data_IF_490625449004
#
_entry.id   IF_490625449004
#
_cell.length_a   1.000
_cell.length_b   1.000
_cell.length_c   1.000
_cell.angle_alpha   90.00
_cell.angle_beta   90.00
_cell.angle_gamma   90.00
#
_symmetry.space_group_name_H-M   'P 1'
#
loop_
_entity.id
_entity.type
_entity.pdbx_description
1 polymer ?
#
# COMPACT_ATOMS: atom_id res chain seq x y z
N UNK A 1 -8.64 11.82 -6.30
CA UNK A 1 -9.46 13.40 -7.28
C UNK A 1 -8.87 14.65 -6.82
N UNK A 2 -8.81 14.98 -5.64
CA UNK A 2 -8.59 16.56 -4.86
C UNK A 2 -7.54 17.04 -5.59
N UNK A 3 -6.01 16.49 -5.64
CA UNK A 3 -4.93 16.98 -6.29
C UNK A 3 -4.93 16.60 -8.13
N UNK A 4 -5.24 16.19 -8.74
CA UNK A 4 -5.00 15.95 -9.89
C UNK A 4 -6.36 15.51 -10.75
N UNK A 5 -7.43 15.46 -10.37
CA UNK A 5 -8.71 15.18 -10.89
C UNK A 5 -8.72 14.03 -11.37
N UNK A 6 -8.85 13.03 -11.37
CA UNK A 6 -8.45 12.15 -11.23
C UNK A 6 -9.59 10.86 -10.28
N UNK A 7 -10.60 10.56 -11.32
CA UNK A 7 -12.14 10.20 -10.04
C UNK A 7 -11.56 8.39 -9.91
N UNK A 8 -11.94 7.83 -9.10
CA UNK A 8 -11.99 6.69 -8.76
C UNK A 8 -13.34 6.19 -9.35
N UNK A 9 -13.25 4.57 -10.40
CA UNK A 9 -14.25 4.25 -11.11
C UNK A 9 -14.75 2.94 -9.86
N UNK A 10 -15.82 2.50 -9.85
CA UNK A 10 -16.07 1.25 -9.35
C UNK A 10 -15.50 0.08 -9.82
N UNK A 11 -15.11 -0.91 -8.62
CA UNK A 11 -14.79 -2.10 -9.66
C UNK A 11 -16.08 -3.54 -9.15
N UNK A 12 -15.67 -4.18 -10.57
CA UNK A 12 -16.83 -5.04 -10.56
C UNK A 12 -16.96 -5.99 -9.74
N UNK A 13 -16.17 -6.52 -9.28
CA UNK A 13 -15.68 -7.08 -8.02
C UNK A 13 -14.52 -6.30 -7.04
N UNK A 14 -14.99 -6.89 -5.70
CA UNK A 14 -13.99 -6.29 -4.41
C UNK A 14 -12.73 -6.69 -5.10
N UNK A 15 -11.91 -6.15 -4.71
CA UNK A 15 -10.55 -6.02 -5.11
C UNK A 15 -9.91 -6.65 -3.25
N UNK A 16 -9.67 -7.84 -3.24
CA UNK A 16 -10.09 -8.53 -1.67
C UNK A 16 -8.74 -9.62 -1.57
N UNK A 17 -7.66 -9.73 -0.62
CA UNK A 17 -6.83 -10.57 -0.65
C UNK A 17 -5.39 -9.78 -0.85
N UNK A 18 -4.00 -10.46 -1.20
CA UNK A 18 -3.06 -10.23 -1.43
C UNK A 18 -2.57 -10.52 -3.24
N UNK A 19 -2.21 -9.49 -3.53
CA UNK A 19 -1.92 -9.11 -4.63
C UNK A 19 -0.62 -9.33 -5.34
N UNK A 20 0.09 -9.86 -6.41
CA UNK A 20 1.47 -8.89 -6.47
C UNK A 20 1.33 -7.69 -7.47
N UNK A 21 2.66 -7.23 -7.08
CA UNK A 21 3.13 -5.74 -7.75
C UNK A 21 3.71 -5.70 -8.09
N UNK A 22 4.62 -5.56 -9.13
CA UNK A 22 6.02 -4.52 -9.79
C UNK A 22 6.75 -3.13 -9.37
N UNK A 23 7.63 -3.55 -8.98
CA UNK A 23 8.16 -2.26 -9.08
C UNK A 23 8.91 -1.25 -10.46
N UNK A 24 8.43 -0.45 -10.43
CA UNK A 24 8.78 0.08 -11.93
C UNK A 24 10.08 1.14 -11.76
N UNK A 25 10.57 1.97 -10.75
CA UNK A 25 11.65 2.31 -10.64
C UNK A 25 12.11 2.73 -9.72
N UNK A 26 13.49 1.52 -9.11
CA UNK A 26 14.23 1.35 -8.42
C UNK A 26 15.24 2.59 -8.03
N UNK A 27 15.49 3.27 -9.46
CA UNK A 27 16.06 4.31 -8.50
C UNK A 27 15.66 5.81 -7.22
N UNK A 28 14.40 5.16 -7.00
CA UNK A 28 13.67 6.08 -5.97
C UNK A 28 14.21 6.08 -4.51
N UNK A 29 14.59 6.66 -3.38
CA UNK A 29 14.30 5.69 -2.61
C UNK A 29 13.62 5.50 -1.71
N UNK A 30 12.40 5.74 -1.85
CA UNK A 30 11.33 5.03 -1.73
C UNK A 30 10.82 3.84 -1.83
N UNK A 31 11.11 3.07 -2.58
CA UNK A 31 11.05 1.43 -2.72
C UNK A 31 12.90 0.65 -2.69
N UNK A 32 13.79 1.78 -2.11
CA UNK A 32 14.89 0.65 -1.55
C UNK A 32 14.48 -0.08 -0.98
N UNK A 33 15.59 -1.27 -1.40
CA UNK A 33 15.00 -2.75 -0.45
C UNK A 33 13.77 -3.18 -0.60
N UNK A 34 12.92 -3.38 -1.84
CA UNK A 34 12.22 -4.00 -2.17
C UNK A 34 12.48 -4.71 -3.21
N UNK A 35 11.94 -5.83 -2.73
CA UNK A 35 11.99 -7.16 -4.43
C UNK A 35 11.34 -6.74 -6.00
N UNK A 36 11.90 -7.05 -6.58
CA UNK A 36 11.13 -7.07 -8.30
C UNK A 36 9.73 -7.19 -8.51
N UNK A 37 9.34 -7.90 -7.54
CA UNK A 37 7.79 -8.13 -7.22
C UNK A 37 7.58 -8.33 -5.48
N UNK A 38 6.22 -8.46 -5.67
CA UNK A 38 5.73 -8.55 -3.82
C UNK A 38 4.50 -8.83 -3.77
N UNK A 39 4.16 -9.34 -2.83
CA UNK A 39 2.66 -9.10 -2.41
C UNK A 39 2.30 -8.11 -1.62
N UNK A 40 1.00 -7.28 -1.44
CA UNK A 40 0.37 -6.47 -0.90
C UNK A 40 -1.16 -6.60 -0.45
N UNK A 41 -1.72 -6.34 0.56
CA UNK A 41 -3.07 -6.57 0.45
C UNK A 41 -3.73 -5.52 0.21
N UNK A 42 -4.85 -5.83 -0.56
CA UNK A 42 -6.29 -4.69 -1.09
C UNK A 42 -7.33 -5.05 0.03
N UNK A 43 -8.27 -4.20 -0.05
CA UNK A 43 -9.53 -4.31 0.46
C UNK A 43 -10.39 -3.22 -0.19
N UNK A 44 -10.87 -2.87 -1.40
CA UNK A 44 -11.40 -1.87 -1.86
C UNK A 44 -12.35 -2.69 -3.22
N UNK A 45 -13.43 -1.67 -3.11
CA UNK A 45 -15.02 -1.84 -4.15
C UNK A 45 -14.49 -0.61 -5.37
N UNK A 46 -13.32 0.22 -5.50
CA UNK A 46 -13.08 1.14 -6.35
C UNK A 46 -11.20 1.38 -6.26
N UNK A 47 -11.07 1.98 -8.10
CA UNK A 47 -9.78 1.92 -7.93
C UNK A 47 -9.71 3.59 -8.90
N UNK A 48 -8.41 3.94 -8.68
CA UNK A 48 -8.25 5.46 -9.45
C UNK A 48 -7.17 4.36 -10.52
N UNK A 49 -7.95 5.05 -11.59
CA UNK A 49 -7.35 4.26 -13.27
C UNK A 49 -6.09 4.54 -13.43
N UNK A 50 -5.60 3.10 -13.92
CA UNK A 50 -4.14 3.36 -14.08
C UNK A 50 -3.25 4.31 -14.88
N UNK A 51 -4.10 4.21 -16.14
CA UNK A 51 -3.90 4.93 -17.52
C UNK A 51 -3.70 6.30 -17.55
N UNK A 52 -4.70 6.65 -16.61
CA UNK A 52 -4.70 8.26 -16.29
C UNK A 52 -3.57 8.64 -15.26
N UNK A 53 -3.65 7.75 -14.52
CA UNK A 53 -2.03 8.08 -13.70
C UNK A 53 -0.76 8.03 -14.32
N UNK A 54 -0.57 7.37 -14.97
CA UNK A 54 0.41 7.50 -16.35
C UNK A 54 0.27 8.46 -17.14
N UNK A 55 -0.55 9.30 -17.04
CA UNK A 55 -1.10 10.00 -18.46
C UNK A 55 -0.98 11.23 -17.55
N UNK A 56 -0.50 11.65 -16.48
CA UNK A 56 -0.60 12.53 -15.90
C UNK A 56 0.67 12.84 -15.21
N UNK A 57 2.16 13.52 -16.09
CA UNK A 57 3.49 13.71 -15.65
C UNK A 57 4.01 14.85 -14.41
N UNK A 58 2.76 14.66 -13.78
CA UNK A 58 3.15 15.52 -12.27
C UNK A 58 3.28 14.16 -11.03
N UNK A 59 2.57 13.07 -11.65
CA UNK A 59 2.86 11.76 -11.02
C UNK A 59 3.81 10.86 -10.99
N UNK A 60 4.67 10.09 -10.56
CA UNK A 60 5.49 9.16 -10.70
C UNK A 60 5.18 8.20 -10.12
N UNK A 61 5.01 6.93 -11.40
CA UNK A 61 4.44 5.44 -10.95
C UNK A 61 5.57 4.64 -9.85
N UNK A 62 5.41 4.18 -9.26
CA UNK A 62 6.29 3.54 -8.55
C UNK A 62 6.25 2.08 -8.09
N UNK A 63 5.24 1.42 -8.09
CA UNK A 63 4.56 0.36 -8.14
C UNK A 63 3.46 0.22 -8.75
N UNK A 64 3.08 -0.76 -9.05
CA UNK A 64 1.77 -1.53 -9.78
C UNK A 64 1.43 -2.60 -9.60
N UNK A 65 0.38 -3.28 -10.68
CA UNK A 65 -0.48 -4.88 -10.13
C UNK A 65 -0.87 -4.80 -11.32
N UNK A 66 -0.96 -5.72 -12.23
CA UNK A 66 -1.58 -6.08 -12.88
C UNK A 66 -3.41 -6.63 -13.08
N UNK A 67 -3.35 -6.67 -11.87
CA UNK A 67 -4.27 -7.57 -11.71
C UNK A 67 -5.11 -6.12 -10.61
N UNK A 68 -4.76 -5.72 -9.92
CA UNK A 68 -5.48 -4.15 -9.08
C UNK A 68 -4.63 -3.07 -9.64
N UNK A 69 -4.39 -2.02 -10.48
CA UNK A 69 -3.45 -1.45 -11.05
C UNK A 69 -3.20 -0.62 -9.60
N UNK A 70 -2.82 0.83 -9.32
CA UNK A 70 -2.01 1.36 -8.59
C UNK A 70 -1.92 0.89 -7.29
N UNK A 71 -0.24 0.47 -6.84
CA UNK A 71 -0.13 0.33 -5.57
C UNK A 71 0.88 1.68 -5.09
N UNK A 72 1.67 1.87 -5.84
CA UNK A 72 2.54 3.22 -5.24
C UNK A 72 2.54 4.21 -6.08
N UNK A 73 2.44 5.60 -5.94
CA UNK A 73 3.14 6.83 -6.75
C UNK A 73 3.30 8.00 -5.61
N UNK A 74 3.85 8.32 -6.10
CA UNK A 74 4.82 10.16 -5.40
C UNK A 74 4.63 11.81 -6.65
N UNK A 75 4.29 12.72 -6.10
CA UNK A 75 4.36 13.91 -6.63
C UNK A 75 5.10 14.71 -5.59
N UNK A 76 5.53 16.16 -6.39
CA UNK A 76 5.76 16.91 -6.03
C UNK A 76 7.42 16.31 -5.41
N UNK A 77 8.16 15.70 -5.89
CA UNK A 77 9.41 15.66 -4.91
C UNK A 77 9.00 14.45 -3.71
N UNK A 78 8.32 14.13 -3.38
CA UNK A 78 7.85 12.73 -2.16
C UNK A 78 7.35 13.93 -1.43
N UNK A 79 7.02 14.85 -1.57
CA UNK A 79 5.91 15.69 -0.59
C UNK A 79 4.36 14.99 -0.46
N UNK A 80 3.92 14.37 -1.96
CA UNK A 80 2.69 13.52 -1.75
C UNK A 80 3.32 12.25 -2.21
N UNK A 81 2.82 11.31 -0.60
CA UNK A 81 3.09 9.54 -1.42
C UNK A 81 1.47 8.88 -1.13
N UNK A 82 1.07 8.69 -2.80
CA UNK A 82 -0.37 7.70 -2.69
C UNK A 82 -0.10 6.07 -2.90
N UNK A 83 -0.39 5.66 -1.35
CA UNK A 83 -0.81 4.23 -1.56
C UNK A 83 -2.02 3.42 -1.41
N UNK A 84 -2.28 2.71 -2.19
CA UNK A 84 -4.00 2.47 -3.02
C UNK A 84 -3.59 0.82 -1.86
N UNK A 85 -2.79 -0.26 -1.43
CA UNK A 85 -3.13 -1.12 -1.04
C UNK A 85 -3.07 -0.73 0.66
N UNK A 86 -3.01 -1.82 1.44
CA UNK A 86 -2.90 -1.41 2.76
C UNK A 86 -2.05 -2.78 3.50
N UNK A 87 -0.79 -2.02 3.19
CA UNK A 87 1.13 -2.61 3.55
C UNK A 87 0.55 -2.19 5.19
N UNK A 88 0.18 -1.62 5.80
CA UNK A 88 -0.42 -1.68 7.46
C UNK A 88 -1.27 -2.71 7.88
N UNK A 89 -1.86 -3.60 7.27
CA UNK A 89 -2.61 -4.84 7.56
C UNK A 89 -2.20 -5.53 8.63
N UNK A 90 -2.56 -6.18 9.85
CA UNK A 90 -2.39 -7.08 10.54
C UNK A 90 -2.53 -8.20 9.60
N UNK A 91 -1.68 -9.66 10.09
CA UNK A 91 -1.85 -10.63 9.69
C UNK A 91 -3.50 -11.36 9.70
N UNK A 92 -4.16 -10.80 10.55
CA UNK A 92 -6.13 -11.15 11.06
C UNK A 92 -6.71 -10.38 10.02
N UNK A 93 -5.60 -9.04 9.74
CA UNK A 93 -7.41 -8.59 9.31
C UNK A 93 -8.09 -8.15 8.31
N UNK A 94 -7.51 -9.16 7.23
CA UNK A 94 -8.41 -9.84 5.72
C UNK A 94 -9.29 -10.89 6.24
N UNK A 95 -8.78 -11.43 7.52
CA UNK A 95 -9.66 -12.48 7.96
C UNK A 95 -10.96 -12.41 8.74
N UNK A 96 -10.58 -11.14 9.57
CA UNK A 96 -11.75 -10.46 10.16
C UNK A 96 -12.48 -9.92 9.09
N UNK A 97 -12.11 -9.15 8.22
CA UNK A 97 -13.47 -9.18 7.26
C UNK A 97 -13.94 -9.85 6.53
N UNK A 98 -13.49 -11.04 6.17
CA UNK A 98 -14.18 -12.13 5.44
C UNK A 98 -15.32 -12.66 6.33
N UNK A 99 -14.98 -13.17 7.44
CA UNK A 99 -15.56 -13.71 8.56
C UNK A 99 -16.83 -12.67 8.73
N UNK A 100 -16.57 -11.43 8.95
CA UNK A 100 -17.75 -9.84 9.23
C UNK A 100 -18.58 -9.92 8.25
N UNK A 101 -18.21 -10.10 6.82
CA UNK A 101 -18.85 -9.79 5.70
C UNK A 101 -19.61 -11.06 5.31
N UNK A 102 -19.21 -12.14 5.57
CA UNK A 102 -19.86 -13.71 5.79
C UNK A 102 -21.17 -13.95 6.41
N UNK A 103 -20.84 -13.37 7.90
CA UNK A 103 -21.96 -13.10 8.80
C UNK A 103 -22.89 -12.43 8.65
N UNK A 104 -22.78 -11.25 7.87
CA UNK A 104 -23.94 -10.47 7.21
C UNK A 104 -24.45 -11.10 6.21
N UNK A 105 -24.33 -12.21 5.88
CA UNK A 105 -24.55 -12.78 4.45
C UNK A 105 -24.42 -11.89 3.01
N UNK A 106 -23.56 -11.23 3.30
CA UNK A 106 -22.57 -10.37 2.13
C UNK A 106 -22.00 -11.35 0.88
N UNK A 107 -22.27 -10.86 -0.20
CA UNK A 107 -21.40 -11.96 -1.47
C UNK A 107 -20.13 -11.44 -1.34
N UNK A 108 -19.31 -12.44 -0.62
CA UNK A 108 -17.88 -12.21 0.13
C UNK A 108 -17.35 -13.15 -0.80
N UNK A 109 -16.30 -13.20 -1.48
CA UNK A 109 -14.87 -14.40 -1.96
C UNK A 109 -14.05 -14.49 -0.96
N UNK A 110 -13.28 -15.48 -0.96
CA UNK A 110 -12.07 -15.55 -0.12
C UNK A 110 -10.98 -14.86 -0.11
N UNK A 111 -10.11 -13.91 0.69
CA UNK A 111 -9.43 -13.25 0.00
C UNK A 111 -8.11 -13.69 -0.40
N UNK A 112 -7.29 -13.95 -1.73
CA UNK A 112 -6.89 -13.87 -2.60
C UNK A 112 -5.45 -14.44 -1.96
N UNK A 113 -5.14 -15.78 -2.17
CA UNK A 113 -3.26 -15.56 -1.72
C UNK A 113 -2.75 -15.24 -0.02
N UNK A 114 -4.26 -15.41 0.24
CA UNK A 114 -4.02 -15.13 1.64
C UNK A 114 -3.89 -16.15 3.15
N UNK A 115 -4.96 -17.41 2.65
CA UNK A 115 -4.68 -18.59 3.24
C UNK A 115 -3.80 -19.48 2.95
N UNK A 116 -3.54 -20.40 4.15
CA UNK A 116 -2.68 -21.23 2.85
C UNK A 116 -3.08 -22.41 2.40
N UNK A 117 -2.85 -22.72 1.61
CA UNK A 117 -3.57 -23.60 0.70
C UNK A 117 -4.64 -23.37 0.08
N UNK A 118 -5.10 -21.76 0.32
CA UNK A 118 -6.45 -21.29 0.04
C UNK A 118 -7.53 -21.65 1.13
N UNK A 119 -6.99 -22.14 2.23
CA UNK A 119 -7.76 -22.96 3.16
C UNK A 119 -7.73 -22.54 4.98
N UNK A 120 -9.35 -21.59 5.04
CA UNK A 120 -9.09 -21.10 6.13
C UNK A 120 -9.06 -21.55 7.22
N UNK A 121 -9.08 -22.77 7.37
CA UNK A 121 -8.59 -23.68 8.46
C UNK A 121 -7.66 -23.29 9.08
N UNK A 122 -6.52 -23.21 7.68
CA UNK A 122 -5.19 -23.76 8.16
C UNK A 122 -4.66 -21.79 8.17
N UNK A 123 -5.43 -21.02 8.26
CA UNK A 123 -5.18 -19.97 8.85
C UNK A 123 -4.37 -18.78 7.94
N UNK A 124 -4.35 -17.36 7.87
CA UNK A 124 -3.44 -16.47 6.82
C UNK A 124 -2.26 -17.08 7.17
N UNK A 125 -1.20 -16.78 6.25
CA UNK A 125 -0.30 -16.48 5.58
C UNK A 125 0.63 -14.51 5.68
N UNK A 126 1.27 -14.67 5.85
CA UNK A 126 1.83 -13.31 5.99
C UNK A 126 3.00 -13.12 5.75
N UNK A 127 3.04 -12.15 4.53
CA UNK A 127 4.19 -12.40 3.14
C UNK A 127 4.20 -11.02 2.66
N UNK A 128 3.54 -9.92 3.52
CA UNK A 128 3.95 -8.63 2.87
C UNK A 128 4.45 -7.74 3.87
N UNK A 129 4.73 -8.01 5.48
CA UNK A 129 5.53 -7.18 6.15
C UNK A 129 6.64 -6.76 6.00
N UNK A 130 7.71 -7.45 5.21
CA UNK A 130 9.09 -7.28 5.38
C UNK A 130 8.88 -5.88 4.07
N UNK A 131 8.39 -5.87 3.14
CA UNK A 131 7.80 -5.02 2.18
C UNK A 131 7.39 -3.66 2.73
N UNK A 132 6.58 -3.90 3.86
CA UNK A 132 5.97 -2.97 4.66
C UNK A 132 6.46 -2.18 5.52
N UNK A 133 7.38 -2.95 6.07
CA UNK A 133 8.54 -1.73 6.61
C UNK A 133 9.12 -1.23 6.31
N UNK A 134 9.91 -1.99 5.05
CA UNK A 134 11.02 -0.77 4.24
C UNK A 134 9.71 0.23 3.79
N UNK A 135 9.28 0.52 2.92
CA UNK A 135 8.44 1.45 3.06
C UNK A 135 7.96 2.49 3.46
N UNK A 136 7.48 2.29 4.94
CA UNK A 136 7.54 3.19 6.02
C UNK A 136 9.01 3.68 6.71
N UNK A 137 9.91 2.68 6.57
CA UNK A 137 11.66 2.98 7.05
C UNK A 137 12.05 3.74 6.10
N UNK A 138 11.76 3.78 4.29
CA UNK A 138 12.29 4.42 3.55
C UNK A 138 11.39 5.69 3.38
N UNK A 139 10.40 5.85 3.84
CA UNK A 139 9.36 7.01 3.64
C UNK A 139 9.55 8.06 4.62
N UNK A 140 10.13 8.07 6.44
CA UNK A 140 10.40 7.89 7.28
C UNK A 140 12.20 8.54 6.98
N UNK A 141 12.60 8.13 6.79
CA UNK A 141 14.06 8.62 6.37
C UNK A 141 14.86 9.33 5.68
N UNK A 142 13.60 9.17 3.82
CA UNK A 142 14.47 10.08 3.07
C UNK A 142 13.07 11.08 2.46
N UNK A 143 12.03 11.24 3.45
CA UNK A 143 11.03 12.22 2.97
C UNK A 143 10.72 13.26 4.24
N UNK A 144 10.61 12.48 5.68
CA UNK A 144 10.16 12.80 6.34
C UNK A 144 11.32 13.57 6.99
N UNK A 145 12.39 12.64 7.63
CA UNK A 145 13.69 13.25 8.50
C UNK A 145 14.46 14.36 7.61
N UNK A 146 14.97 13.75 6.47
CA UNK A 146 15.30 14.60 5.62
C UNK A 146 14.53 15.94 4.92
N UNK A 147 13.36 16.07 4.73
CA UNK A 147 12.59 17.42 4.94
C UNK A 147 12.22 18.21 6.24
N UNK A 148 12.61 17.66 7.39
CA UNK A 148 12.24 18.39 8.47
C UNK A 148 12.83 19.13 9.01
N UNK A 149 13.17 21.13 8.85
CA UNK A 149 14.01 20.86 9.24
C UNK A 149 14.07 21.12 11.19
N UNK A 150 15.17 20.69 11.54
CA UNK A 150 15.78 19.94 12.62
C UNK A 150 16.53 21.25 13.80
N UNK A 151 15.79 21.98 14.56
CA UNK A 151 16.99 22.95 15.22
C UNK A 151 17.28 21.54 16.02
N UNK A 152 18.64 21.46 16.19
CA UNK A 152 19.59 21.06 17.72
C UNK A 152 19.77 21.42 18.92
N UNK A 153 19.85 23.52 18.58
CA UNK A 153 20.16 24.00 19.65
C UNK A 153 18.67 24.33 20.29
N UNK A 154 17.70 24.26 19.98
CA UNK A 154 16.21 24.39 20.29
C UNK A 154 15.52 23.35 20.89
N UNK A 155 16.24 22.14 21.27
CA UNK A 155 15.66 20.86 21.89
C UNK A 155 15.71 20.72 23.32
N UNK A 156 14.56 21.06 23.91
CA UNK A 156 14.46 20.71 25.34
C UNK A 156 14.98 19.86 25.63
N UNK A 157 15.66 19.59 26.94
CA UNK A 157 16.43 18.53 28.04
C UNK A 157 15.44 17.24 28.16
N UNK A 158 15.31 16.58 27.17
CA UNK A 158 14.60 15.52 27.76
C UNK A 158 15.00 14.54 28.76
N UNK A 159 14.74 14.73 29.93
CA UNK A 159 15.30 14.03 30.56
C UNK A 159 14.34 12.74 31.24
N UNK A 160 14.70 11.52 30.62
CA UNK A 160 13.54 10.21 31.30
C UNK A 160 13.60 10.16 32.41
N UNK A 161 12.62 10.47 32.72
CA UNK A 161 12.19 10.03 34.56
C UNK A 161 11.38 8.51 34.57
#
# INVERSE_FOLDING_TARGET
YYHYGIDKVQLDKKAFGLFWHKVLNRKIPLVRGFDDVFLAPHSRHTETPLDKVHADERITVLAESDEVGLFLAMAQNGRQIFVMGHPEYDRITLDGEYKRDKSKGLPIELPKNYYRDDDPEKGPLLTWRATANNLYTNWLNYYVYQATPYDLEGTPDFTWK
#
